data_IF_920642661621
#
_entry.id   IF_920642661621
#
_cell.length_a   1.000
_cell.length_b   1.000
_cell.length_c   1.000
_cell.angle_alpha   90.00
_cell.angle_beta   90.00
_cell.angle_gamma   90.00
#
_symmetry.space_group_name_H-M   'P 1'
#
loop_
_entity.id
_entity.type
_entity.pdbx_description
1 polymer ?
#
# COMPACT_ATOMS: atom_id res chain seq x y z
N UNK A 1 -39.74 -18.82 30.17
CA UNK A 1 -41.26 -19.49 30.40
C UNK A 1 -41.39 -21.13 30.94
N UNK A 2 -42.49 -20.94 31.53
CA UNK A 2 -42.71 -22.48 31.63
C UNK A 2 -43.63 -23.21 31.01
N UNK A 3 -43.39 -24.70 30.93
CA UNK A 3 -45.15 -24.97 30.33
C UNK A 3 -45.71 -24.72 31.52
N UNK A 4 -47.40 -25.12 31.20
CA UNK A 4 -48.68 -24.85 31.89
C UNK A 4 -48.28 -26.45 32.85
N UNK A 5 -48.25 -26.39 34.16
CA UNK A 5 -48.65 -27.06 35.10
C UNK A 5 -49.66 -27.31 36.01
N UNK A 6 -50.54 -26.99 35.72
CA UNK A 6 -51.58 -26.96 36.37
C UNK A 6 -52.11 -28.77 36.52
N UNK A 7 -52.93 -29.27 37.33
CA UNK A 7 -53.70 -30.65 37.41
C UNK A 7 -53.95 -31.07 36.51
N UNK A 8 -54.94 -30.03 35.19
CA UNK A 8 -55.48 -30.13 34.34
C UNK A 8 -54.49 -30.76 33.10
N UNK A 9 -53.34 -29.92 33.13
CA UNK A 9 -52.81 -30.28 31.73
C UNK A 9 -52.46 -31.65 31.59
N UNK A 10 -51.94 -31.91 30.38
CA UNK A 10 -51.40 -33.10 29.92
C UNK A 10 -50.12 -33.29 30.53
N UNK A 11 -49.45 -34.73 31.11
CA UNK A 11 -48.44 -35.16 31.35
C UNK A 11 -47.69 -34.83 30.86
N UNK A 12 -47.21 -34.05 29.13
CA UNK A 12 -46.14 -33.26 28.62
C UNK A 12 -46.01 -32.04 28.91
N UNK A 13 -47.12 -31.72 29.89
CA UNK A 13 -47.26 -29.79 30.25
C UNK A 13 -47.84 -28.99 28.82
N UNK A 14 -48.96 -29.76 28.45
CA UNK A 14 -49.72 -28.66 27.22
C UNK A 14 -51.01 -28.35 27.51
N UNK A 15 -51.73 -28.03 26.76
CA UNK A 15 -52.94 -27.52 26.86
C UNK A 15 -53.77 -28.63 26.12
N UNK A 16 -54.60 -29.39 26.90
CA UNK A 16 -55.90 -29.46 26.13
C UNK A 16 -57.21 -29.22 26.06
N UNK A 17 -58.27 -29.46 25.35
CA UNK A 17 -59.89 -28.62 24.87
C UNK A 17 -60.34 -29.77 25.73
N UNK A 18 -59.70 -30.56 26.54
CA UNK A 18 -60.61 -31.82 27.53
C UNK A 18 -61.25 -32.57 26.49
N UNK A 19 -62.23 -33.37 26.59
CA UNK A 19 -63.41 -34.26 26.06
C UNK A 19 -64.30 -34.29 26.71
N UNK A 20 -65.57 -34.14 26.47
CA UNK A 20 -66.42 -34.28 27.31
C UNK A 20 -67.26 -35.77 26.83
N UNK A 21 -67.18 -36.45 25.83
CA UNK A 21 -67.24 -37.59 26.22
C UNK A 21 -66.97 -38.52 26.56
N UNK A 22 -65.70 -38.21 27.37
CA UNK A 22 -65.63 -38.96 28.39
C UNK A 22 -64.64 -38.26 29.71
N UNK A 23 -64.82 -38.06 30.99
CA UNK A 23 -64.48 -37.24 31.96
C UNK A 23 -62.91 -36.29 31.92
N UNK A 24 -62.33 -35.87 31.24
CA UNK A 24 -60.90 -34.98 30.66
C UNK A 24 -61.83 -34.05 30.57
N UNK A 25 -61.12 -33.14 31.52
CA UNK A 25 -61.19 -31.68 32.20
C UNK A 25 -60.40 -30.85 30.92
N UNK A 26 -61.24 -29.82 30.16
CA UNK A 26 -60.13 -28.75 30.06
C UNK A 26 -58.72 -28.20 30.91
N UNK A 27 -58.04 -27.76 29.67
CA UNK A 27 -56.52 -27.13 31.00
C UNK A 27 -56.86 -25.83 31.02
N UNK A 28 -56.76 -25.83 32.95
CA UNK A 28 -57.48 -24.03 33.22
C UNK A 28 -55.42 -24.00 33.41
N UNK A 29 -55.87 -21.92 32.70
CA UNK A 29 -54.71 -21.49 32.54
C UNK A 29 -54.82 -20.88 33.95
N UNK A 30 -53.38 -20.90 34.26
CA UNK A 30 -52.87 -20.24 35.80
C UNK A 30 -52.61 -19.04 35.78
N UNK A 31 -52.44 -18.37 36.48
CA UNK A 31 -52.09 -16.89 36.24
C UNK A 31 -50.68 -16.46 36.42
N UNK A 32 -50.08 -17.76 37.17
CA UNK A 32 -48.28 -17.48 37.14
C UNK A 32 -48.09 -18.05 35.61
N UNK A 33 -49.05 -19.11 34.90
CA UNK A 33 -48.40 -19.05 33.50
C UNK A 33 -48.71 -17.90 32.71
N UNK A 34 -49.50 -17.09 32.80
CA UNK A 34 -50.04 -16.19 32.46
C UNK A 34 -49.11 -14.54 32.54
N UNK A 35 -48.46 -14.66 33.42
CA UNK A 35 -47.66 -13.24 33.92
C UNK A 35 -46.63 -13.81 33.56
N UNK A 36 -45.81 -14.76 33.30
CA UNK A 36 -44.68 -15.61 33.01
C UNK A 36 -44.44 -15.17 31.51
N UNK A 37 -45.70 -15.32 30.52
CA UNK A 37 -45.70 -14.70 29.11
C UNK A 37 -45.32 -13.59 29.12
N UNK A 38 -46.37 -13.00 30.38
CA UNK A 38 -46.21 -11.61 29.89
C UNK A 38 -44.68 -10.62 30.25
N UNK A 39 -44.45 -11.51 31.43
CA UNK A 39 -42.74 -10.72 31.90
C UNK A 39 -41.92 -11.13 30.24
N UNK A 40 -41.83 -12.32 30.03
CA UNK A 40 -41.03 -12.57 28.45
C UNK A 40 -41.02 -11.73 27.83
N UNK A 41 -42.80 -11.17 27.15
CA UNK A 41 -42.89 -10.10 26.76
C UNK A 41 -42.37 -8.69 26.49
N UNK A 42 -42.78 -8.51 27.86
CA UNK A 42 -42.14 -7.24 28.94
C UNK A 42 -40.43 -6.98 28.87
N UNK A 43 -39.60 -8.30 29.14
CA UNK A 43 -38.32 -8.17 28.79
C UNK A 43 -37.62 -7.84 28.00
N UNK A 44 -38.53 -8.44 26.52
CA UNK A 44 -38.10 -8.12 25.03
C UNK A 44 -37.88 -6.72 24.90
N UNK A 45 -39.32 -6.07 25.16
CA UNK A 45 -39.50 -4.49 25.24
C UNK A 45 -38.39 -3.40 25.79
N UNK A 46 -38.25 -4.01 27.44
CA UNK A 46 -37.78 -3.25 28.08
C UNK A 46 -35.79 -3.29 27.69
N UNK A 47 -35.67 -5.21 27.25
CA UNK A 47 -33.95 -5.31 26.72
C UNK A 47 -34.06 -4.15 25.73
N UNK A 48 -35.09 -3.89 24.68
CA UNK A 48 -34.88 -2.93 23.45
C UNK A 48 -34.53 -1.85 24.02
N UNK A 49 -34.87 -1.05 25.49
CA UNK A 49 -34.55 0.22 25.94
C UNK A 49 -36.28 0.79 25.85
N UNK A 50 -37.03 0.24 25.48
CA UNK A 50 -38.48 1.35 25.67
C UNK A 50 -39.43 0.69 26.81
N UNK A 51 -40.23 2.08 27.19
CA UNK A 51 -40.66 1.99 28.63
C UNK A 51 -42.21 1.64 27.91
N UNK A 52 -42.45 0.79 29.00
CA UNK A 52 -44.07 -0.16 29.05
C UNK A 52 -45.23 1.08 28.93
N UNK A 53 -46.50 1.22 27.82
CA UNK A 53 -47.03 2.10 27.65
C UNK A 53 -48.36 1.37 27.52
N UNK A 54 -49.24 1.40 28.43
CA UNK A 54 -50.50 0.81 28.08
C UNK A 54 -50.92 1.36 26.71
N UNK A 55 -51.25 2.28 26.03
CA UNK A 55 -52.20 3.00 25.14
C UNK A 55 -51.08 2.25 23.82
N UNK A 56 -50.62 1.85 24.21
CA UNK A 56 -49.05 1.51 22.54
C UNK A 56 -49.47 -0.25 22.57
N UNK A 57 -49.87 -1.00 21.74
CA UNK A 57 -50.48 -2.46 21.59
C UNK A 57 -48.62 -2.58 20.22
N UNK A 58 -48.21 -1.96 20.05
CA UNK A 58 -46.87 -2.24 19.06
C UNK A 58 -45.41 -2.13 19.46
N UNK A 59 -45.40 -1.68 21.29
CA UNK A 59 -44.21 -1.67 21.71
C UNK A 59 -43.25 -3.13 21.29
N UNK A 60 -44.08 -4.78 20.97
CA UNK A 60 -43.34 -5.54 21.16
C UNK A 60 -42.54 -5.59 19.82
N UNK A 61 -43.59 -5.44 18.45
CA UNK A 61 -42.83 -4.91 17.28
C UNK A 61 -41.82 -3.90 17.20
N UNK A 62 -42.29 -2.89 17.41
CA UNK A 62 -41.69 -1.60 17.92
C UNK A 62 -39.85 -2.08 18.35
N UNK A 63 -39.55 -3.28 19.62
CA UNK A 63 -38.45 -3.91 20.08
C UNK A 63 -38.01 -4.72 19.10
N UNK A 64 -38.61 -5.57 18.62
CA UNK A 64 -37.91 -6.64 17.80
C UNK A 64 -37.56 -5.81 16.33
N UNK A 65 -38.17 -4.64 16.02
CA UNK A 65 -37.32 -4.08 14.64
C UNK A 65 -36.30 -3.55 15.30
N UNK A 66 -36.42 -2.68 16.82
CA UNK A 66 -34.72 -2.11 17.26
C UNK A 66 -34.29 -2.94 17.67
N UNK A 67 -34.29 -3.78 17.64
CA UNK A 67 -33.33 -5.01 18.51
C UNK A 67 -32.49 -5.36 16.95
N UNK A 68 -32.80 -5.50 15.79
CA UNK A 68 -32.55 -6.18 14.95
C UNK A 68 -31.76 -5.04 14.18
N UNK A 69 -32.33 -3.93 13.89
CA UNK A 69 -31.71 -2.61 13.64
C UNK A 69 -30.47 -2.42 14.66
N UNK A 70 -30.17 -2.25 15.84
CA UNK A 70 -28.78 -2.41 16.29
C UNK A 70 -28.39 -3.38 16.10
N UNK A 71 -28.40 -4.45 16.01
CA UNK A 71 -27.47 -5.92 15.65
C UNK A 71 -27.33 -5.86 14.15
N UNK A 72 -27.47 -4.93 13.22
CA UNK A 72 -27.01 -4.83 11.71
C UNK A 72 -25.28 -3.66 12.34
N UNK A 73 -24.72 -4.36 11.85
CA UNK A 73 -23.12 -3.40 11.97
C UNK A 73 -23.26 -1.93 10.58
N UNK A 74 -23.06 -0.89 11.76
CA UNK A 74 -23.07 0.26 10.85
C UNK A 74 -21.39 0.16 10.24
N UNK A 75 -21.70 1.17 9.42
CA UNK A 75 -20.79 1.52 8.01
C UNK A 75 -19.36 2.02 9.13
N UNK A 76 -18.38 1.44 8.95
CA UNK A 76 -16.65 1.77 10.03
C UNK A 76 -16.47 2.82 9.78
N UNK A 77 -15.97 3.26 11.02
CA UNK A 77 -15.36 4.63 10.98
C UNK A 77 -13.92 4.50 11.74
N UNK A 78 -12.83 5.67 11.24
CA UNK A 78 -12.17 5.70 12.04
C UNK A 78 -12.09 5.12 14.04
N UNK A 79 -13.08 5.14 14.40
CA UNK A 79 -13.52 5.42 15.69
C UNK A 79 -14.23 3.98 15.93
N UNK A 80 -14.99 3.64 15.13
CA UNK A 80 -15.79 2.73 15.56
C UNK A 80 -15.69 1.43 14.52
N UNK A 81 -15.00 0.58 14.65
CA UNK A 81 -15.42 -1.14 13.69
C UNK A 81 -16.95 -1.31 13.25
N UNK A 82 -16.82 -1.70 12.17
CA UNK A 82 -17.92 -1.68 11.36
C UNK A 82 -18.03 -2.20 10.05
N UNK A 83 -18.87 -2.38 9.24
CA UNK A 83 -18.93 -2.91 7.42
C UNK A 83 -17.98 -1.53 6.92
N UNK A 84 -17.22 -2.00 5.80
CA UNK A 84 -16.73 -0.88 5.15
C UNK A 84 -17.24 -1.38 3.82
N UNK A 85 -18.03 0.54 3.20
CA UNK A 85 -18.06 0.54 2.09
C UNK A 85 -16.91 0.67 0.41
N UNK A 86 -17.02 -0.39 -0.22
CA UNK A 86 -16.37 -0.84 -0.86
C UNK A 86 -16.03 0.41 -2.23
N UNK A 87 -14.87 1.14 -2.31
CA UNK A 87 -14.73 2.21 -3.56
C UNK A 87 -14.27 1.63 -4.78
N UNK A 88 -14.14 2.63 -5.73
CA UNK A 88 -13.40 2.25 -6.37
C UNK A 88 -11.80 1.84 -6.33
N UNK A 89 -11.45 -0.01 -6.91
CA UNK A 89 -10.06 -0.12 -7.09
C UNK A 89 -10.15 -1.30 -6.11
N UNK A 90 -11.59 -1.41 -5.90
CA UNK A 90 -11.69 -3.13 -4.68
C UNK A 90 -13.34 -3.65 -5.30
N UNK A 91 -13.37 -4.86 -5.43
CA UNK A 91 -14.41 -5.28 -5.99
C UNK A 91 -15.16 -6.41 -4.61
N UNK A 92 -16.27 -6.77 -4.84
CA UNK A 92 -16.52 -7.81 -3.98
C UNK A 92 -17.46 -8.80 -5.04
N UNK A 93 -16.57 -10.37 -4.64
CA UNK A 93 -17.11 -11.46 -5.53
C UNK A 93 -18.55 -11.99 -5.40
N UNK A 94 -18.72 -12.51 -5.83
CA UNK A 94 -20.43 -12.98 -5.67
C UNK A 94 -20.64 -14.13 -4.46
N UNK A 95 -19.34 -14.45 -4.12
CA UNK A 95 -19.23 -15.05 -2.78
C UNK A 95 -19.09 -14.13 -1.54
N UNK A 96 -18.54 -12.87 -1.78
CA UNK A 96 -18.75 -12.15 -0.58
C UNK A 96 -17.47 -12.10 -0.46
N UNK A 97 -16.60 -11.91 -1.08
CA UNK A 97 -15.54 -11.77 -0.46
C UNK A 97 -14.68 -10.57 -1.43
N UNK A 98 -13.92 -10.08 -0.42
CA UNK A 98 -13.21 -8.36 -1.03
C UNK A 98 -12.01 -9.07 -2.23
N UNK A 99 -12.28 -8.41 -3.15
CA UNK A 99 -10.64 -8.70 -4.12
C UNK A 99 -10.30 -7.58 -4.28
N UNK A 100 -8.84 -7.24 -4.85
CA UNK A 100 -8.20 -6.06 -5.09
C UNK A 100 -8.35 -5.80 -6.72
N UNK A 101 -9.18 -5.71 -7.14
CA UNK A 101 -8.96 -4.71 -9.14
C UNK A 101 -7.77 -4.59 -8.88
N UNK A 102 -6.91 -5.17 -10.53
CA UNK A 102 -5.90 -4.97 -11.08
C UNK A 102 -5.39 -3.26 -11.64
N UNK A 103 -4.83 -2.59 -10.92
CA UNK A 103 -4.49 -1.14 -11.53
C UNK A 103 -4.29 -1.23 -13.18
N UNK A 104 -5.29 -0.09 -14.07
CA UNK A 104 -4.78 -0.35 -15.28
C UNK A 104 -4.45 1.15 -15.74
N UNK A 105 -4.28 1.16 -17.21
CA UNK A 105 -4.21 2.65 -18.03
C UNK A 105 -5.54 3.58 -17.59
N UNK A 106 -6.37 3.01 -17.31
CA UNK A 106 -8.06 3.08 -17.33
C UNK A 106 -8.56 3.38 -15.90
N UNK A 107 -8.24 2.17 -15.40
CA UNK A 107 -8.96 2.07 -13.82
C UNK A 107 -8.10 2.10 -13.02
N UNK A 108 -8.14 2.75 -11.64
CA UNK A 108 -7.98 2.86 -9.94
C UNK A 108 -7.58 1.46 -9.74
N UNK A 109 -6.90 0.78 -9.22
CA UNK A 109 -5.92 -0.57 -8.66
C UNK A 109 -5.08 -0.96 -7.93
N UNK A 110 -3.92 -1.91 -7.57
CA UNK A 110 -3.35 -2.01 -6.71
C UNK A 110 -2.48 -2.53 -7.94
N UNK A 111 -1.09 -1.62 -8.80
CA UNK A 111 -0.07 -2.46 -9.48
C UNK A 111 0.55 -3.35 -8.98
N UNK A 112 0.95 -4.49 -9.46
CA UNK A 112 2.55 -5.16 -8.87
C UNK A 112 3.57 -4.64 -9.42
N UNK A 113 4.10 -4.87 -8.77
CA UNK A 113 5.47 -4.59 -8.94
C UNK A 113 6.59 -5.86 -9.47
N UNK A 114 7.31 -4.64 -10.60
CA UNK A 114 8.53 -5.41 -11.50
C UNK A 114 10.28 -5.33 -11.07
N UNK A 115 10.48 -6.20 -11.01
CA UNK A 115 12.25 -5.93 -10.98
C UNK A 115 13.04 -5.77 -12.18
N UNK A 116 12.37 -5.16 -12.90
CA UNK A 116 12.99 -5.23 -14.66
C UNK A 116 11.76 -3.80 -14.82
N UNK A 117 12.64 -3.02 -16.08
CA UNK A 117 11.71 -2.38 -16.91
C UNK A 117 11.34 -2.99 -18.36
N UNK A 118 9.93 -3.29 -18.21
CA UNK A 118 9.71 -3.87 -19.75
C UNK A 118 8.36 -2.76 -20.09
N UNK A 119 7.61 -3.25 -21.81
CA UNK A 119 6.25 -1.87 -21.60
C UNK A 119 5.80 -2.71 -21.59
N UNK A 120 5.17 -3.79 -20.20
CA UNK A 120 4.24 -3.29 -19.57
C UNK A 120 2.98 -2.52 -19.17
N UNK A 121 1.64 -2.98 -19.36
CA UNK A 121 0.57 -1.72 -18.93
C UNK A 121 0.07 -2.24 -17.72
N UNK A 122 0.62 -3.51 -16.70
CA UNK A 122 -0.03 -4.36 -16.04
C UNK A 122 1.22 -4.30 -14.37
N UNK A 123 2.51 -3.66 -14.85
CA UNK A 123 3.38 -3.72 -13.74
C UNK A 123 4.05 -2.50 -13.38
N UNK A 124 4.87 -2.06 -12.60
CA UNK A 124 5.06 -0.70 -12.35
C UNK A 124 6.50 -1.35 -11.86
N UNK A 125 7.58 -0.73 -12.51
CA UNK A 125 9.13 -0.96 -12.03
C UNK A 125 9.51 -0.93 -10.75
N UNK A 126 10.07 -1.31 -9.96
CA UNK A 126 10.83 -0.98 -8.73
C UNK A 126 11.77 0.36 -8.99
N UNK A 127 11.94 1.69 -7.92
CA UNK A 127 13.14 2.27 -7.92
C UNK A 127 14.33 1.41 -8.17
N UNK A 128 14.65 0.76 -7.90
CA UNK A 128 15.90 -0.37 -7.76
C UNK A 128 16.27 -0.25 -9.86
N UNK A 129 15.05 -1.25 -9.85
CA UNK A 129 15.27 -1.17 -11.44
C UNK A 129 15.12 -0.30 -12.44
N UNK A 130 14.86 0.98 -12.08
CA UNK A 130 14.83 2.27 -12.91
C UNK A 130 16.62 2.55 -12.82
N UNK A 131 17.14 2.64 -11.28
CA UNK A 131 18.05 2.93 -11.46
C UNK A 131 19.51 1.88 -11.65
N UNK A 132 19.03 0.76 -12.00
CA UNK A 132 20.05 -0.14 -12.42
C UNK A 132 20.42 -0.09 -14.04
N UNK A 133 18.63 0.47 -14.59
CA UNK A 133 18.79 0.57 -16.33
C UNK A 133 19.20 1.50 -16.11
N UNK A 134 19.44 2.94 -15.54
CA UNK A 134 19.89 4.35 -15.34
C UNK A 134 21.42 3.99 -15.18
N UNK A 135 22.25 3.15 -14.63
CA UNK A 135 23.28 3.03 -14.25
C UNK A 135 23.98 2.19 -15.37
N UNK A 136 23.66 1.13 -15.47
CA UNK A 136 23.81 0.36 -17.48
C UNK A 136 23.92 1.31 -18.08
N UNK A 137 23.33 2.14 -18.60
CA UNK A 137 23.35 3.07 -19.87
C UNK A 137 24.59 3.95 -19.61
N UNK A 138 25.23 4.02 -18.29
CA UNK A 138 25.75 5.44 -17.94
C UNK A 138 26.79 4.94 -17.98
N UNK A 139 27.47 3.56 -17.54
CA UNK A 139 28.55 2.85 -17.47
C UNK A 139 29.18 2.69 -18.71
N UNK A 140 28.86 2.78 -20.10
CA UNK A 140 29.38 2.68 -21.84
C UNK A 140 30.09 4.52 -21.83
N UNK A 141 30.04 4.79 -21.24
CA UNK A 141 30.70 6.60 -21.81
C UNK A 141 31.47 6.88 -20.13
N UNK A 142 31.85 6.04 -19.36
CA UNK A 142 32.40 6.30 -18.45
C UNK A 142 34.21 6.43 -18.36
N UNK A 143 35.09 7.82 -18.64
CA UNK A 143 36.03 7.53 -18.78
C UNK A 143 36.77 7.72 -17.15
N UNK A 144 37.76 6.30 -17.14
CA UNK A 144 38.37 5.74 -15.97
C UNK A 144 39.04 6.42 -15.29
N UNK A 145 38.81 7.65 -13.90
CA UNK A 145 39.59 8.49 -13.08
C UNK A 145 41.01 8.46 -13.68
N UNK A 146 41.60 9.49 -13.95
CA UNK A 146 43.11 9.19 -14.29
C UNK A 146 43.01 9.36 -16.04
N UNK A 147 42.43 8.91 -16.78
CA UNK A 147 41.92 8.75 -18.07
C UNK A 147 42.17 10.28 -19.00
N UNK A 148 42.55 10.40 -20.12
CA UNK A 148 42.77 11.99 -20.72
C UNK A 148 42.16 11.82 -21.89
N UNK A 149 41.52 12.75 -21.72
CA UNK A 149 40.37 13.10 -22.82
C UNK A 149 41.15 14.54 -23.38
N UNK A 150 41.11 14.51 -24.94
CA UNK A 150 41.67 16.17 -25.59
C UNK A 150 40.37 16.69 -25.35
N UNK A 151 40.65 18.10 -24.92
CA UNK A 151 39.24 19.15 -24.51
C UNK A 151 39.54 20.22 -25.48
N UNK A 152 38.75 20.96 -25.91
CA UNK A 152 38.60 21.83 -26.42
C UNK A 152 37.23 22.92 -26.06
N UNK A 153 37.84 23.97 -25.67
CA UNK A 153 36.71 24.92 -24.71
C UNK A 153 37.29 25.99 -24.43
N UNK A 154 36.63 26.68 -22.35
CA UNK A 154 37.68 27.12 -21.87
C UNK A 154 37.94 26.87 -20.70
N UNK A 155 38.82 27.05 -19.89
CA UNK A 155 39.02 26.68 -18.57
C UNK A 155 38.20 27.84 -17.63
N UNK A 156 37.68 27.09 -16.05
CA UNK A 156 37.23 28.38 -14.99
C UNK A 156 37.96 27.74 -13.82
N UNK A 157 37.67 28.02 -12.29
CA UNK A 157 37.34 27.75 -11.25
C UNK A 157 39.15 28.08 -10.86
N UNK A 158 39.56 27.79 -9.52
CA UNK A 158 40.14 28.23 -9.12
C UNK A 158 41.48 27.72 -9.77
N UNK A 159 42.37 29.04 -10.56
CA UNK A 159 44.27 28.69 -10.82
C UNK A 159 43.27 28.48 -12.43
N UNK A 160 41.94 28.49 -12.82
CA UNK A 160 41.72 28.19 -14.66
C UNK A 160 42.34 27.03 -15.15
N UNK A 161 42.42 25.84 -14.05
CA UNK A 161 42.03 24.92 -14.85
C UNK A 161 41.43 23.77 -14.54
N UNK A 162 40.09 24.57 -14.55
CA UNK A 162 38.39 23.30 -14.78
C UNK A 162 38.13 23.49 -16.32
N UNK A 163 37.51 22.34 -16.67
CA UNK A 163 37.44 22.78 -17.98
C UNK A 163 35.85 22.85 -17.77
N UNK A 164 35.10 23.95 -18.91
CA UNK A 164 33.87 24.44 -18.95
C UNK A 164 33.11 24.16 -20.18
N UNK A 165 32.42 22.99 -20.11
CA UNK A 165 31.51 21.83 -21.41
C UNK A 165 31.03 23.35 -21.77
N UNK A 166 31.01 22.35 -23.22
CA UNK A 166 30.49 23.56 -24.45
C UNK A 166 28.38 23.46 -23.61
N UNK A 167 28.14 24.79 -23.53
CA UNK A 167 27.52 25.44 -23.18
C UNK A 167 26.74 25.40 -22.15
N UNK A 168 27.71 24.90 -20.82
CA UNK A 168 27.54 24.89 -19.62
C UNK A 168 28.53 26.64 -19.40
N UNK A 169 27.94 27.07 -18.32
CA UNK A 169 28.58 28.58 -17.88
C UNK A 169 29.51 27.89 -16.62
N UNK A 170 30.01 26.96 -15.84
CA UNK A 170 30.18 26.48 -14.71
C UNK A 170 31.58 25.72 -14.90
N UNK A 171 33.01 25.75 -14.41
CA UNK A 171 33.37 24.65 -14.22
C UNK A 171 33.28 23.26 -13.78
N UNK A 172 33.66 22.02 -14.60
CA UNK A 172 33.46 21.05 -13.61
C UNK A 172 34.69 20.28 -13.21
N UNK A 173 34.19 20.68 -11.66
CA UNK A 173 35.85 20.20 -10.96
C UNK A 173 35.96 18.74 -10.61
N UNK A 174 35.29 17.91 -11.15
CA UNK A 174 35.39 16.49 -11.53
C UNK A 174 36.25 16.03 -12.49
N UNK A 175 37.04 17.40 -13.36
CA UNK A 175 38.34 17.13 -14.62
C UNK A 175 38.81 18.52 -14.12
N UNK A 176 40.18 18.02 -14.42
CA UNK A 176 41.24 19.01 -14.39
C UNK A 176 42.28 19.07 -15.72
N UNK A 177 43.12 20.18 -15.59
CA UNK A 177 44.00 20.36 -17.14
C UNK A 177 44.94 19.71 -16.64
N UNK A 178 45.83 19.18 -17.72
CA UNK A 178 47.05 18.27 -17.52
C UNK A 178 47.88 19.19 -17.58
N UNK A 179 48.30 19.65 -15.95
CA UNK A 179 49.29 20.61 -16.01
C UNK A 179 50.23 20.00 -15.10
N UNK A 180 50.33 19.04 -13.83
CA UNK A 180 51.43 18.60 -13.02
C UNK A 180 51.03 19.07 -11.64
N UNK A 181 50.18 19.73 -11.60
CA UNK A 181 49.27 20.50 -10.54
C UNK A 181 48.85 19.42 -9.95
N UNK A 182 49.06 18.49 -8.88
CA UNK A 182 48.19 17.74 -7.65
C UNK A 182 46.39 18.41 -7.29
N UNK A 183 45.55 18.10 -7.79
CA UNK A 183 44.28 17.84 -7.06
C UNK A 183 43.38 17.18 -6.38
N UNK A 184 42.70 17.23 -5.72
CA UNK A 184 41.96 16.44 -4.65
C UNK A 184 42.59 15.60 -4.21
N UNK A 185 44.56 15.30 -4.02
CA UNK A 185 45.01 14.56 -4.01
C UNK A 185 45.37 13.79 -4.91
N UNK A 186 45.19 13.78 -5.78
CA UNK A 186 45.71 12.62 -6.91
C UNK A 186 46.78 13.18 -8.09
N UNK A 187 47.54 12.57 -8.29
CA UNK A 187 48.83 13.50 -9.02
C UNK A 187 48.26 13.49 -9.98
N UNK A 188 48.66 14.81 -10.86
CA UNK A 188 47.98 15.30 -12.44
C UNK A 188 49.08 15.07 -13.31
N UNK A 189 49.44 14.45 -14.37
CA UNK A 189 50.31 14.74 -15.46
C UNK A 189 50.95 16.11 -16.03
N UNK A 190 51.59 16.89 -16.49
CA UNK A 190 51.78 17.75 -17.37
C UNK A 190 51.84 17.49 -18.75
N UNK A 191 50.77 17.52 -18.99
CA UNK A 191 50.49 17.33 -20.58
C UNK A 191 50.85 18.48 -21.79
N UNK A 192 50.39 19.46 -21.37
CA UNK A 192 50.61 20.59 -21.97
C UNK A 192 52.07 20.76 -23.28
N UNK A 193 51.75 21.53 -24.40
CA UNK A 193 52.89 20.85 -25.64
C UNK A 193 53.67 19.48 -25.72
N UNK A 194 52.58 18.85 -25.09
CA UNK A 194 53.32 16.97 -25.58
C UNK A 194 51.94 16.13 -26.10
N UNK A 195 52.65 15.47 -27.40
CA UNK A 195 52.06 14.24 -27.58
C UNK A 195 51.84 13.04 -27.01
N UNK A 196 50.51 12.29 -26.47
CA UNK A 196 50.46 11.46 -25.76
C UNK A 196 50.99 9.99 -26.57
N UNK A 197 51.92 9.20 -25.83
CA UNK A 197 52.98 7.98 -26.60
C UNK A 197 52.22 6.89 -25.68
N UNK A 198 51.67 5.60 -26.18
CA UNK A 198 51.39 4.65 -25.29
C UNK A 198 52.93 4.12 -24.87
N UNK A 199 52.58 3.77 -23.69
CA UNK A 199 53.72 3.29 -23.05
C UNK A 199 53.82 1.83 -23.53
N UNK A 200 55.65 1.42 -23.21
CA UNK A 200 56.16 0.27 -24.00
C UNK A 200 57.11 0.30 -22.81
N UNK A 201 57.59 -1.33 -22.65
CA UNK A 201 58.76 -2.17 -22.19
C UNK A 201 60.18 -1.37 -22.33
N UNK A 202 60.11 -0.65 -23.12
CA UNK A 202 61.30 0.06 -23.77
C UNK A 202 61.07 1.74 -23.93
N UNK A 203 59.85 2.08 -23.34
CA UNK A 203 59.85 2.86 -23.04
C UNK A 203 58.50 3.32 -21.81
N UNK A 204 58.78 3.17 -20.62
CA UNK A 204 57.89 2.94 -19.27
C UNK A 204 57.01 4.25 -19.33
N UNK A 205 55.81 4.13 -18.58
CA UNK A 205 55.20 5.67 -18.67
C UNK A 205 55.50 6.60 -17.80
N UNK A 206 55.58 7.73 -17.71
CA UNK A 206 55.89 9.08 -17.58
C UNK A 206 57.73 9.48 -18.23
N UNK A 207 57.83 8.57 -19.32
CA UNK A 207 58.93 8.46 -20.03
C UNK A 207 59.09 9.96 -20.93
N UNK A 208 59.56 11.20 -21.17
CA UNK A 208 59.29 11.79 -22.30
C UNK A 208 60.91 11.81 -22.83
N UNK A 209 60.65 12.64 -24.27
CA UNK A 209 61.47 12.82 -25.70
C UNK A 209 60.94 13.22 -26.70
N UNK A 210 61.55 13.35 -27.79
CA UNK A 210 60.81 13.82 -28.84
C UNK A 210 61.72 15.36 -29.21
N UNK A 211 61.55 15.69 -30.51
CA UNK A 211 61.73 16.97 -30.68
C UNK A 211 60.80 17.93 -31.55
N UNK A 212 60.49 19.32 -30.91
CA UNK A 212 59.72 19.51 -32.10
C UNK A 212 59.90 20.22 -33.58
N UNK A 213 61.41 20.30 -33.61
CA UNK A 213 62.07 20.32 -34.94
C UNK A 213 63.04 19.69 -35.25
N UNK A 214 63.41 18.88 -36.49
CA UNK A 214 63.99 18.07 -36.78
C UNK A 214 64.78 19.24 -38.19
N UNK A 215 66.31 18.98 -37.81
CA UNK A 215 67.70 19.71 -39.09
C UNK A 215 67.85 18.22 -39.77
N UNK A 216 67.62 18.69 -41.01
CA UNK A 216 68.21 17.56 -42.03
C UNK A 216 69.29 18.11 -42.10
#
# INVERSE_FOLDING_TARGET
MHRIDTATATPDHKFTEGDPAVPVAATTVSAEWLNAVQEELVAVITGAGLELKKSDNGQLWQAISQLITNAKPGLATKAKPGLVQVGGGLNITPEGLLSVLAASVTQAGIVQLASGLSDSTTTAPTCKAVKDAIESKLAAVNVPVGGILPFSGTFGGEGNRFPIPLGEDAPDMHWCLCDGTTTNGLPVPDLRGRMIRGASDSVPAGSTGGSEKHSH
#
